data_IF_212378307366
#
_entry.id   IF_212378307366
#
_cell.length_a   1.000
_cell.length_b   1.000
_cell.length_c   1.000
_cell.angle_alpha   90.00
_cell.angle_beta   90.00
_cell.angle_gamma   90.00
#
_symmetry.space_group_name_H-M   'P 1'
#
loop_
_entity.id
_entity.type
_entity.pdbx_description
1 polymer ?
#
# COMPACT_ATOMS: atom_id res chain seq x y z
N UNK A 1 -10.36 16.22 -12.30
CA UNK A 1 -9.29 14.98 -11.76
C UNK A 1 -8.70 14.20 -13.61
N UNK A 2 -7.40 14.53 -13.73
CA UNK A 2 -7.36 14.24 -14.97
C UNK A 2 -6.97 13.06 -14.78
N UNK A 3 -7.35 11.94 -15.71
CA UNK A 3 -7.02 10.67 -16.12
C UNK A 3 -5.52 10.33 -16.49
N UNK A 4 -4.23 9.86 -15.34
CA UNK A 4 -2.84 9.45 -16.14
C UNK A 4 -2.77 7.90 -15.99
N UNK A 5 -2.34 8.17 -17.28
CA UNK A 5 -1.66 6.91 -18.32
C UNK A 5 -0.95 6.19 -17.44
N UNK A 6 -0.82 5.51 -16.76
CA UNK A 6 0.13 4.34 -15.73
C UNK A 6 -0.01 2.87 -15.48
N UNK A 7 0.70 2.29 -14.51
CA UNK A 7 0.92 1.01 -13.79
C UNK A 7 0.37 0.78 -12.75
N UNK A 8 -0.24 -0.40 -12.70
CA UNK A 8 -0.78 -1.02 -11.50
C UNK A 8 0.31 -1.65 -10.58
N UNK A 9 0.21 -0.32 -9.69
CA UNK A 9 1.38 -0.95 -8.30
C UNK A 9 1.36 -2.24 -7.90
N UNK A 10 0.55 -3.06 -7.79
CA UNK A 10 0.43 -4.14 -7.16
C UNK A 10 1.02 -5.27 -8.76
N UNK A 11 -0.24 -5.04 -9.57
CA UNK A 11 0.54 -6.41 -11.05
C UNK A 11 1.54 -6.38 -11.91
N UNK A 12 1.55 -4.33 -12.06
CA UNK A 12 2.10 -3.92 -13.37
C UNK A 12 1.54 -3.94 -14.37
N UNK A 13 0.44 -4.06 -14.43
CA UNK A 13 -0.70 -4.11 -15.87
C UNK A 13 -0.66 -2.22 -15.84
N UNK A 14 -0.79 -2.39 -17.32
CA UNK A 14 -1.11 -1.08 -17.69
C UNK A 14 -2.61 -0.39 -17.20
N UNK A 15 -2.71 0.87 -16.91
CA UNK A 15 -3.90 1.53 -16.92
C UNK A 15 -4.23 2.73 -17.25
N UNK A 16 -5.02 3.40 -17.03
CA UNK A 16 -5.80 4.99 -16.95
C UNK A 16 -6.17 4.73 -15.70
N UNK A 17 -5.64 5.87 -14.66
CA UNK A 17 -6.07 5.63 -13.56
C UNK A 17 -6.71 6.87 -13.12
N UNK A 18 -7.54 7.62 -12.74
CA UNK A 18 -7.94 9.13 -12.48
C UNK A 18 -7.86 9.00 -10.73
N UNK A 19 -7.14 8.18 -10.22
CA UNK A 19 -7.36 7.78 -8.32
C UNK A 19 -6.32 7.33 -7.86
N UNK A 20 -5.41 7.63 -6.78
CA UNK A 20 -4.01 6.63 -6.10
C UNK A 20 -5.37 5.81 -5.08
N UNK A 21 -4.87 5.38 -4.95
CA UNK A 21 -3.87 4.11 -5.65
C UNK A 21 -4.21 3.45 -6.52
N UNK A 22 -3.41 3.77 -7.84
CA UNK A 22 -3.42 3.48 -9.48
C UNK A 22 -3.94 1.75 -9.25
N UNK A 23 -4.70 1.26 -9.55
CA UNK A 23 -4.83 -0.43 -9.12
C UNK A 23 -6.03 -0.92 -10.74
N UNK A 24 -6.15 -1.83 -10.72
CA UNK A 24 -6.47 -2.06 -11.96
C UNK A 24 -8.13 -3.13 -11.77
N UNK A 25 -7.96 -4.01 -10.50
CA UNK A 25 -9.09 -4.15 -10.18
C UNK A 25 -9.28 -4.39 -8.55
N UNK A 26 -10.42 -5.20 -8.38
CA UNK A 26 -10.61 -5.73 -6.71
C UNK A 26 -9.99 -6.33 -6.07
N UNK A 27 -9.34 -7.15 -6.89
CA UNK A 27 -8.45 -7.85 -6.28
C UNK A 27 -7.23 -7.13 -5.77
N UNK A 28 -6.54 -6.61 -6.77
CA UNK A 28 -5.76 -5.55 -6.70
C UNK A 28 -5.56 -4.79 -5.11
N UNK A 29 -7.07 -4.05 -5.44
CA UNK A 29 -7.29 -2.91 -4.40
C UNK A 29 -6.94 -3.70 -2.96
N UNK A 30 -7.85 -4.84 -2.85
CA UNK A 30 -7.80 -5.95 -1.80
C UNK A 30 -6.17 -6.15 -1.54
N UNK A 31 -5.42 -6.69 -2.21
CA UNK A 31 -4.07 -6.93 -1.75
C UNK A 31 -3.33 -5.53 -1.47
N UNK A 32 -3.48 -4.44 -2.23
CA UNK A 32 -2.49 -3.63 -1.44
C UNK A 32 -3.31 -3.04 -0.21
N UNK A 33 -4.80 -2.81 -0.01
CA UNK A 33 -5.02 -2.45 1.43
C UNK A 33 -4.31 -3.76 2.46
N UNK A 34 -4.93 -4.87 2.23
CA UNK A 34 -3.72 -5.61 3.07
C UNK A 34 -2.21 -5.71 3.39
N UNK A 35 -1.40 -5.39 2.66
CA UNK A 35 -0.40 -4.63 2.48
C UNK A 35 0.14 -3.46 3.18
N UNK A 36 -0.97 -2.33 3.46
CA UNK A 36 -0.99 -1.47 3.95
C UNK A 36 -0.87 -1.63 5.53
N UNK A 37 -1.73 -2.50 5.67
CA UNK A 37 -2.54 -2.81 7.12
C UNK A 37 -0.94 -3.76 7.74
N UNK A 38 -0.63 -4.17 7.15
CA UNK A 38 0.73 -5.28 7.31
C UNK A 38 1.87 -4.62 7.98
N UNK A 39 2.27 -3.44 6.70
CA UNK A 39 3.45 -2.28 7.21
C UNK A 39 2.89 -1.58 8.16
N UNK A 40 1.59 -1.02 8.11
CA UNK A 40 1.52 -0.64 9.71
C UNK A 40 2.03 -1.55 10.72
N UNK A 41 1.17 -2.77 10.73
CA UNK A 41 1.39 -3.08 12.18
C UNK A 41 2.89 -3.61 12.24
N UNK A 42 3.73 -4.45 11.36
CA UNK A 42 4.91 -3.83 11.65
C UNK A 42 5.69 -2.62 11.89
N UNK A 43 5.34 -1.76 11.52
CA UNK A 43 5.53 -0.33 12.24
C UNK A 43 5.79 0.04 13.92
N UNK A 44 4.10 -0.10 14.35
CA UNK A 44 4.41 -0.40 15.60
C UNK A 44 5.04 -1.57 16.25
N UNK A 45 5.12 -2.76 16.15
CA UNK A 45 5.98 -3.34 16.42
C UNK A 45 7.19 -3.14 16.65
N UNK A 46 7.86 -2.20 15.64
CA UNK A 46 9.36 -1.89 15.96
C UNK A 46 9.02 -1.02 16.88
N UNK A 47 8.11 -0.30 16.83
CA UNK A 47 8.39 0.81 17.69
C UNK A 47 8.25 0.62 19.66
N UNK A 48 6.98 -0.69 19.55
CA UNK A 48 7.11 -1.20 21.02
C UNK A 48 8.77 -2.20 21.49
N UNK A 49 9.05 -2.24 20.37
CA UNK A 49 10.42 -3.21 20.57
C UNK A 49 11.67 -1.82 20.86
N UNK A 50 11.39 -1.17 20.53
CA UNK A 50 12.73 0.51 20.76
C UNK A 50 12.37 0.69 22.04
N UNK A 51 11.13 0.93 22.59
CA UNK A 51 10.78 1.73 24.21
C UNK A 51 11.40 1.14 25.27
N UNK A 52 11.45 -0.10 24.55
CA UNK A 52 12.06 -1.66 25.96
C UNK A 52 13.64 -1.32 26.26
N UNK A 53 14.10 -0.68 24.94
CA UNK A 53 15.74 -0.71 25.79
C UNK A 53 16.26 0.27 26.49
N UNK A 54 15.80 1.20 26.89
CA UNK A 54 16.29 2.48 27.34
C UNK A 54 16.18 2.77 28.80
N UNK A 55 16.11 1.80 29.74
CA UNK A 55 16.32 1.83 30.75
C UNK A 55 17.37 1.18 31.37
#
# INVERSE_FOLDING_TARGET
MDEVDTECVVCGGHIIAGSYPPVCSKDCRLEWDIEIEFNRWIKDEKTKHTTIKND
#
